data_IF_705012653719
#
_entry.id   IF_705012653719
#
_cell.length_a   1.000
_cell.length_b   1.000
_cell.length_c   1.000
_cell.angle_alpha   90.00
_cell.angle_beta   90.00
_cell.angle_gamma   90.00
#
_symmetry.space_group_name_H-M   'P 1'
#
loop_
_entity.id
_entity.type
_entity.pdbx_description
1 polymer ?
#
# COMPACT_ATOMS: atom_id res chain seq x y z
N UNK A 1 -11.57 -11.81 12.27
CA UNK A 1 -10.29 -11.05 12.11
C UNK A 1 -10.66 -9.54 11.34
N UNK A 2 -10.08 -9.68 10.19
CA UNK A 2 -10.34 -8.20 9.58
C UNK A 2 -11.41 -8.07 8.24
N UNK A 3 -12.07 -9.43 8.19
CA UNK A 3 -13.33 -9.23 7.54
C UNK A 3 -15.13 -9.00 8.56
N UNK A 4 -14.44 -9.11 10.12
CA UNK A 4 -15.13 -8.86 11.18
C UNK A 4 -15.03 -7.81 11.62
N UNK A 5 -14.04 -6.80 10.95
CA UNK A 5 -13.73 -5.52 12.02
C UNK A 5 -13.10 -5.56 12.72
N UNK A 6 -12.61 -6.36 13.76
CA UNK A 6 -12.01 -6.88 14.96
C UNK A 6 -10.79 -6.23 14.92
N UNK A 7 -10.07 -5.94 13.71
CA UNK A 7 -8.27 -5.92 13.56
C UNK A 7 -7.97 -4.55 12.76
N UNK A 8 -7.77 -3.36 13.01
CA UNK A 8 -7.45 -2.31 11.97
C UNK A 8 -6.07 -2.84 11.51
N UNK A 9 -5.80 -2.25 10.45
CA UNK A 9 -4.70 -1.90 9.34
C UNK A 9 -4.12 -0.87 8.91
N UNK A 10 -2.94 -0.52 8.97
CA UNK A 10 -2.40 0.70 8.20
C UNK A 10 -2.25 0.69 6.86
N UNK A 11 -2.34 1.33 5.87
CA UNK A 11 -2.52 0.90 4.57
C UNK A 11 -1.52 1.93 4.09
N UNK A 12 -0.58 1.96 3.40
CA UNK A 12 0.36 3.02 2.44
C UNK A 12 0.15 2.77 1.09
N UNK A 13 -0.32 4.13 0.14
CA UNK A 13 -0.75 3.63 -0.91
C UNK A 13 0.10 4.42 -1.98
N UNK A 14 0.51 3.71 -2.94
CA UNK A 14 1.06 4.27 -4.23
C UNK A 14 -0.59 4.32 -5.69
N UNK A 15 -0.36 5.97 -5.67
CA UNK A 15 -1.30 6.04 -6.11
C UNK A 15 -1.82 5.35 -7.77
N UNK A 16 -0.83 5.29 -8.71
CA UNK A 16 -0.61 4.97 -9.97
C UNK A 16 0.33 4.08 -10.01
N UNK A 17 0.17 3.12 -11.23
CA UNK A 17 1.06 2.67 -11.99
C UNK A 17 2.57 2.86 -12.31
N UNK A 18 2.77 4.09 -12.64
CA UNK A 18 3.24 5.33 -13.40
C UNK A 18 4.26 5.10 -11.76
N UNK A 19 3.84 5.01 -10.62
CA UNK A 19 4.67 5.15 -9.48
C UNK A 19 5.63 4.13 -8.77
N UNK A 20 4.37 2.53 -9.93
CA UNK A 20 4.82 1.36 -8.81
C UNK A 20 6.36 1.44 -8.42
N UNK A 21 7.41 1.54 -9.28
CA UNK A 21 8.81 1.04 -9.58
C UNK A 21 9.06 1.80 -8.20
N UNK A 22 8.76 3.52 -7.70
CA UNK A 22 9.44 4.08 -6.58
C UNK A 22 8.14 3.32 -5.60
N UNK A 23 7.15 3.08 -5.33
CA UNK A 23 6.47 2.55 -4.15
C UNK A 23 7.21 1.20 -4.07
N UNK A 24 7.68 0.35 -4.68
CA UNK A 24 8.49 -0.51 -4.49
C UNK A 24 9.89 -0.63 -3.74
N UNK A 25 10.43 0.30 -4.50
CA UNK A 25 11.96 0.24 -4.31
C UNK A 25 11.68 0.88 -2.49
N UNK A 26 10.57 2.09 -2.54
CA UNK A 26 10.10 2.50 -0.91
C UNK A 26 9.63 1.52 0.04
N UNK A 27 9.21 0.37 -0.39
CA UNK A 27 8.65 -0.89 0.33
C UNK A 27 10.59 -1.69 0.84
N UNK A 28 11.21 -1.71 0.04
CA UNK A 28 12.65 -2.24 0.21
C UNK A 28 13.15 -1.55 1.10
N UNK A 29 13.33 -0.40 0.94
CA UNK A 29 13.98 1.19 1.88
C UNK A 29 13.21 1.35 2.93
N UNK A 30 12.26 0.90 3.73
CA UNK A 30 11.70 1.34 4.72
C UNK A 30 10.83 2.68 4.83
N UNK A 31 10.57 2.54 3.43
CA UNK A 31 9.71 4.46 3.38
C UNK A 31 8.23 4.36 3.59
N UNK A 32 7.95 3.34 4.04
CA UNK A 32 6.59 3.08 3.78
C UNK A 32 6.27 2.35 5.50
N UNK A 33 5.00 2.92 5.63
CA UNK A 33 4.28 1.76 7.23
C UNK A 33 3.41 1.22 6.92
N UNK A 34 3.16 0.22 7.41
CA UNK A 34 1.99 -0.87 7.15
C UNK A 34 2.62 -1.68 5.65
N UNK A 35 1.02 -2.06 5.45
CA UNK A 35 1.13 -2.72 4.08
C UNK A 35 0.94 -1.82 2.68
N UNK A 36 2.18 -2.14 2.20
CA UNK A 36 2.26 -1.33 0.60
C UNK A 36 0.97 -1.67 -0.03
N UNK A 37 0.27 -0.75 -0.41
CA UNK A 37 -0.75 -1.54 -1.37
C UNK A 37 -0.42 -0.33 -2.96
N UNK A 38 -0.46 -0.94 -4.10
CA UNK A 38 -0.55 -0.55 -5.46
C UNK A 38 -1.63 -0.24 -5.95
N UNK A 39 -2.48 1.41 -6.63
CA UNK A 39 -3.72 1.46 -7.17
C UNK A 39 -3.22 1.21 -7.99
N UNK A 40 -4.62 0.26 -9.16
CA UNK A 40 -4.02 -0.26 -10.60
C UNK A 40 -5.03 0.84 -11.56
N UNK A 41 -6.37 1.00 -10.89
CA UNK A 41 -7.35 1.51 -11.85
C UNK A 41 -8.27 2.45 -10.51
N UNK A 42 -8.83 3.65 -11.24
CA UNK A 42 -10.03 4.30 -10.01
C UNK A 42 -10.73 4.10 -10.89
N UNK A 43 -12.15 4.05 -10.54
CA UNK A 43 -13.72 3.64 -10.42
C UNK A 43 -13.94 5.23 -10.89
#
# INVERSE_FOLDING_TARGET
MIAKGELKVKVHVTESIDQAAEGFVGMLTGKNFGKAVLKIAQE
#
